data_IF_781708344121
#
_entry.id   IF_781708344121
#
_cell.length_a   1.000
_cell.length_b   1.000
_cell.length_c   1.000
_cell.angle_alpha   90.00
_cell.angle_beta   90.00
_cell.angle_gamma   90.00
#
_symmetry.space_group_name_H-M   'P 1'
#
loop_
_entity.id
_entity.type
_entity.pdbx_description
1 polymer ?
#
# COMPACT_ATOMS: atom_id res chain seq x y z
N UNK A 1 -15.59 -12.53 5.26
CA UNK A 1 -15.74 -11.13 4.90
C UNK A 1 -14.32 -10.22 5.92
N UNK A 2 -13.61 -11.06 6.85
CA UNK A 2 -13.74 -10.05 7.28
C UNK A 2 -11.56 -10.76 7.80
N UNK A 3 -11.11 -11.55 7.28
CA UNK A 3 -9.73 -11.90 7.17
C UNK A 3 -8.89 -10.67 6.99
N UNK A 4 -8.96 -10.24 5.77
CA UNK A 4 -7.99 -9.01 5.72
C UNK A 4 -8.15 -7.64 6.65
N UNK A 5 -9.22 -7.11 7.05
CA UNK A 5 -9.38 -6.11 8.29
C UNK A 5 -9.13 -7.08 9.38
N UNK A 6 -9.64 -8.35 9.51
CA UNK A 6 -8.96 -8.65 11.04
C UNK A 6 -7.66 -8.59 10.95
N UNK A 7 -6.57 -8.95 9.39
CA UNK A 7 -5.59 -8.85 9.83
C UNK A 7 -4.66 -7.86 10.09
N UNK A 8 -5.30 -6.75 9.72
CA UNK A 8 -5.31 -5.43 9.35
C UNK A 8 -5.42 -4.38 11.22
N UNK A 9 -6.60 -5.02 11.53
CA UNK A 9 -7.34 -4.67 12.97
C UNK A 9 -5.83 -5.27 14.46
N UNK A 10 -5.92 -6.78 13.80
CA UNK A 10 -4.69 -7.13 14.41
C UNK A 10 -3.93 -6.71 14.82
N UNK A 11 -3.06 -5.86 13.83
CA UNK A 11 -2.07 -5.55 13.93
C UNK A 11 -1.55 -4.22 14.09
N UNK A 12 -3.02 -3.34 13.84
CA UNK A 12 -2.91 -1.98 14.22
C UNK A 12 -3.62 -1.50 15.25
N UNK A 13 -4.72 -2.29 15.55
CA UNK A 13 -5.44 -2.28 16.77
C UNK A 13 -5.63 -3.27 18.10
N UNK A 14 -4.41 -3.46 18.02
CA UNK A 14 -4.22 -4.25 19.56
C UNK A 14 -3.99 -3.20 20.11
N UNK A 15 -3.45 -1.99 19.89
CA UNK A 15 -2.86 -0.87 20.27
C UNK A 15 -4.25 -0.41 20.93
N UNK A 16 -4.58 0.35 22.23
CA UNK A 16 -5.79 0.62 22.75
C UNK A 16 -5.81 2.56 22.44
N UNK A 17 -4.36 3.43 22.50
CA UNK A 17 -4.10 4.41 22.41
C UNK A 17 -3.69 5.09 21.10
N UNK A 18 -4.23 5.86 20.28
CA UNK A 18 -3.65 6.80 18.89
C UNK A 18 -2.17 6.79 18.74
N UNK A 19 -1.74 7.21 19.78
CA UNK A 19 0.23 6.89 19.63
C UNK A 19 0.71 5.73 19.09
N UNK A 20 0.28 4.50 19.56
CA UNK A 20 0.82 3.32 19.43
C UNK A 20 0.27 3.49 17.97
N UNK A 21 -0.74 2.95 17.78
CA UNK A 21 -1.56 3.44 16.52
C UNK A 21 -0.79 3.91 15.39
N UNK A 22 -0.35 5.19 15.56
CA UNK A 22 0.38 5.93 14.52
C UNK A 22 2.12 5.66 14.71
N UNK A 23 2.55 5.20 15.28
CA UNK A 23 4.06 4.41 15.55
C UNK A 23 3.79 3.12 14.76
N UNK A 24 3.08 2.57 14.81
CA UNK A 24 2.45 1.42 13.77
C UNK A 24 2.69 1.78 12.52
N UNK A 25 1.70 2.44 12.06
CA UNK A 25 1.78 2.50 10.25
C UNK A 25 2.23 3.59 10.42
N UNK A 26 3.50 4.23 10.72
CA UNK A 26 4.86 4.83 10.42
C UNK A 26 5.87 3.88 10.61
N UNK A 27 5.58 2.36 11.24
CA UNK A 27 6.74 1.03 10.98
C UNK A 27 6.37 0.72 9.69
N UNK A 28 4.88 0.21 9.66
CA UNK A 28 4.73 -0.50 8.18
C UNK A 28 5.12 0.27 6.83
N UNK A 29 4.87 1.74 7.56
CA UNK A 29 5.51 2.59 6.71
C UNK A 29 7.06 2.71 5.55
N UNK A 30 7.59 2.48 7.28
CA UNK A 30 9.31 2.21 6.78
C UNK A 30 9.78 0.79 6.61
N UNK A 31 8.89 0.11 6.82
CA UNK A 31 8.80 -1.36 6.11
C UNK A 31 9.11 -1.42 5.19
N UNK A 32 8.14 -0.92 3.83
CA UNK A 32 8.29 -0.73 2.69
C UNK A 32 9.55 -0.18 1.95
N UNK A 33 10.26 1.06 2.64
CA UNK A 33 11.35 1.30 2.47
C UNK A 33 12.32 0.19 2.69
N UNK A 34 12.64 -0.50 3.35
CA UNK A 34 13.06 -1.74 3.63
C UNK A 34 13.11 -2.89 2.53
N UNK A 35 12.00 -2.92 1.88
CA UNK A 35 11.95 -3.68 0.68
C UNK A 35 12.84 -3.04 -0.26
N UNK A 36 12.65 -1.45 -0.35
CA UNK A 36 13.03 -0.81 -1.61
C UNK A 36 14.78 -1.13 -1.41
N UNK A 37 14.86 -1.01 -0.39
CA UNK A 37 16.51 -1.19 -0.49
C UNK A 37 16.82 -2.43 -0.41
N UNK A 38 16.41 -3.73 -0.31
CA UNK A 38 16.69 -4.61 -0.52
C UNK A 38 16.48 -4.99 -2.30
N UNK A 39 15.42 -4.90 -2.80
CA UNK A 39 15.33 -4.13 -4.42
C UNK A 39 16.14 -3.81 -4.80
N UNK A 40 17.43 -2.76 -4.20
CA UNK A 40 18.49 -2.44 -4.99
C UNK A 40 19.52 -3.50 -5.06
N UNK A 41 19.76 -4.25 -3.81
CA UNK A 41 20.59 -5.30 -3.35
C UNK A 41 20.67 -6.76 -4.59
N UNK A 42 19.68 -6.78 -4.69
CA UNK A 42 18.71 -7.70 -5.63
C UNK A 42 19.21 -7.49 -6.97
N UNK A 43 18.35 -6.47 -7.50
CA UNK A 43 19.02 -5.65 -8.91
C UNK A 43 20.60 -5.77 -9.21
N UNK A 44 21.34 -5.78 -7.98
CA UNK A 44 22.88 -5.52 -8.20
C UNK A 44 23.24 -7.05 -8.61
N UNK A 45 22.23 -8.26 -7.71
CA UNK A 45 22.60 -9.42 -7.53
C UNK A 45 22.28 -10.05 -8.96
N UNK A 46 21.32 -9.60 -9.82
CA UNK A 46 20.62 -10.00 -11.45
C UNK A 46 21.70 -9.23 -12.46
N UNK A 47 22.27 -7.89 -11.74
CA UNK A 47 23.03 -7.59 -13.09
C UNK A 47 24.56 -8.76 -12.78
N UNK A 48 25.07 -9.02 -12.15
CA UNK A 48 26.20 -9.90 -11.81
C UNK A 48 25.73 -11.27 -11.90
N UNK A 49 24.54 -11.94 -12.27
CA UNK A 49 24.54 -13.38 -12.54
C UNK A 49 24.00 -13.31 -14.26
N UNK A 50 23.37 -12.27 -14.66
CA UNK A 50 23.41 -11.82 -16.24
C UNK A 50 25.00 -11.73 -16.83
N UNK A 51 25.73 -10.84 -16.46
CA UNK A 51 27.54 -10.82 -16.50
C UNK A 51 27.99 -11.95 -16.57
N UNK A 52 27.72 -12.84 -15.27
CA UNK A 52 28.65 -14.28 -15.59
C UNK A 52 27.46 -15.25 -16.64
N UNK A 53 26.22 -15.26 -17.05
CA UNK A 53 25.44 -15.74 -17.65
C UNK A 53 24.82 -17.30 -16.60
N UNK A 54 25.07 -16.63 -15.34
CA UNK A 54 24.20 -18.03 -14.45
C UNK A 54 22.61 -17.17 -14.48
N UNK A 55 21.95 -18.65 -15.54
CA UNK A 55 20.41 -18.36 -15.65
C UNK A 55 19.80 -19.00 -14.30
N UNK A 56 20.68 -19.57 -13.52
CA UNK A 56 19.28 -20.09 -12.73
C UNK A 56 19.51 -18.94 -11.61
N UNK A 57 20.89 -18.26 -10.81
CA UNK A 57 20.61 -16.67 -10.52
C UNK A 57 19.70 -15.80 -10.81
N UNK A 58 20.23 -15.92 -11.94
CA UNK A 58 19.02 -14.51 -13.19
C UNK A 58 17.31 -14.91 -12.75
N UNK A 59 16.82 -16.03 -12.83
CA UNK A 59 15.60 -16.39 -12.76
C UNK A 59 15.47 -15.75 -11.40
N UNK A 60 16.35 -16.38 -10.32
CA UNK A 60 15.67 -16.43 -9.21
C UNK A 60 15.69 -14.76 -8.56
N UNK A 61 16.50 -14.26 -9.21
CA UNK A 61 17.03 -12.33 -8.51
C UNK A 61 15.50 -11.84 -9.28
N UNK A 62 15.41 -12.24 -10.57
CA UNK A 62 14.04 -11.83 -11.11
C UNK A 62 13.00 -11.86 -10.13
N UNK A 63 12.52 -13.16 -10.02
CA UNK A 63 11.63 -13.47 -8.65
C UNK A 63 11.56 -12.63 -7.93
N UNK A 64 12.96 -12.47 -7.01
CA UNK A 64 12.66 -11.47 -6.09
C UNK A 64 12.56 -10.16 -5.76
N UNK A 65 13.15 -9.73 -7.25
CA UNK A 65 12.54 -8.27 -7.39
C UNK A 65 11.21 -7.78 -7.29
N UNK A 66 10.57 -8.84 -8.35
CA UNK A 66 8.97 -8.91 -8.25
C UNK A 66 8.41 -9.28 -6.96
N UNK A 67 8.67 -9.67 -6.22
CA UNK A 67 8.20 -9.97 -4.46
C UNK A 67 8.58 -8.60 -4.02
N UNK A 68 9.44 -8.38 -3.93
CA UNK A 68 9.95 -7.23 -3.04
C UNK A 68 9.36 -5.59 -3.57
N UNK A 69 8.76 -5.68 -4.48
CA UNK A 69 8.19 -4.40 -5.38
C UNK A 69 6.91 -4.62 -4.92
N UNK A 70 5.79 -6.35 -4.68
CA UNK A 70 4.90 -6.34 -4.70
C UNK A 70 4.78 -5.99 -3.11
N UNK A 71 5.72 -6.22 -2.20
CA UNK A 71 5.61 -6.48 -0.49
C UNK A 71 5.90 -4.82 -0.23
N UNK A 72 6.49 -4.07 -0.94
CA UNK A 72 6.73 -2.54 -0.83
C UNK A 72 5.23 -1.98 -0.62
N UNK A 73 4.76 -2.23 -2.00
CA UNK A 73 3.45 -1.46 -2.40
C UNK A 73 2.42 -2.33 -1.40
N UNK A 74 2.11 -3.65 -1.00
CA UNK A 74 1.23 -3.89 -0.08
C UNK A 74 1.22 -3.18 1.29
N UNK A 75 2.55 -2.52 2.03
CA UNK A 75 2.69 -1.81 2.99
C UNK A 75 2.15 -0.62 3.17
N UNK A 76 2.25 0.12 1.39
CA UNK A 76 1.22 1.47 1.53
C UNK A 76 0.24 0.79 1.17
N UNK A 77 -0.66 0.19 0.60
CA UNK A 77 -1.97 -0.38 0.78
C UNK A 77 -2.56 -0.82 2.42
N UNK A 78 -1.93 -1.16 3.04
CA UNK A 78 -2.06 -1.46 4.45
C UNK A 78 -2.34 -0.26 4.78
N UNK A 79 -1.33 0.88 5.39
CA UNK A 79 -0.96 1.94 5.95
C UNK A 79 -2.10 2.48 5.16
N UNK A 80 -2.29 2.67 4.28
CA UNK A 80 -3.59 3.59 3.65
C UNK A 80 -5.13 3.20 4.80
N UNK A 81 -4.98 1.69 4.02
CA UNK A 81 -6.40 1.61 4.70
C UNK A 81 -6.76 1.02 5.81
N UNK A 82 -5.74 1.63 6.95
CA UNK A 82 -5.93 1.57 8.14
C UNK A 82 -6.25 2.87 8.94
N UNK A 83 -5.37 4.12 7.88
CA UNK A 83 -5.00 5.18 7.92
C UNK A 83 -6.93 5.83 7.88
N UNK A 84 -7.98 5.85 9.32
CA UNK A 84 -9.03 6.19 8.92
C UNK A 84 -8.45 7.61 9.96
N UNK A 85 -8.83 8.54 9.37
CA UNK A 85 -8.70 9.94 9.55
C UNK A 85 -9.71 10.65 11.08
N UNK A 86 -10.93 9.97 11.04
CA UNK A 86 -11.65 10.25 11.92
C UNK A 86 -11.78 9.94 13.71
N UNK A 87 -10.27 8.44 13.68
CA UNK A 87 -10.01 8.52 14.79
C UNK A 87 -8.75 9.32 15.60
N UNK A 88 -8.52 10.33 15.31
CA UNK A 88 -6.99 11.03 15.38
C UNK A 88 -7.67 12.49 15.97
N UNK A 89 -9.01 12.40 16.30
CA UNK A 89 -9.61 13.89 17.09
C UNK A 89 -8.68 14.73 16.44
N UNK A 90 -9.10 15.10 14.78
CA UNK A 90 -8.50 16.29 14.21
C UNK A 90 -9.50 17.05 13.99
N UNK A 91 -9.04 18.51 14.01
CA UNK A 91 -10.17 19.70 13.65
C UNK A 91 -9.57 20.12 12.33
N UNK A 92 -10.43 20.68 11.50
CA UNK A 92 -10.40 21.37 10.34
C UNK A 92 -10.15 22.46 10.51
N UNK A 93 -9.23 23.28 9.84
CA UNK A 93 -8.31 24.73 9.81
C UNK A 93 -9.61 25.42 9.43
N UNK A 94 -8.89 26.62 10.37
CA UNK A 94 -9.99 27.99 10.44
C UNK A 94 -9.67 28.93 8.98
N UNK A 95 -8.52 28.71 8.82
CA UNK A 95 -7.56 29.29 7.37
C UNK A 95 -6.80 28.63 6.88
N UNK A 96 -7.27 28.35 5.64
CA UNK A 96 -6.13 27.22 4.77
C UNK A 96 -6.70 25.53 4.67
N UNK A 97 -5.98 24.69 4.51
CA UNK A 97 -5.62 23.55 3.70
C UNK A 97 -4.62 22.68 4.41
N UNK A 98 -5.31 21.65 5.53
CA UNK A 98 -4.32 20.58 6.61
C UNK A 98 -5.40 20.46 7.51
N UNK A 99 -4.99 19.65 8.91
CA UNK A 99 -5.47 19.68 9.55
C UNK A 99 -5.30 20.14 10.88
N UNK A 100 -5.80 20.30 12.25
CA UNK A 100 -5.42 20.89 13.55
C UNK A 100 -5.29 19.83 14.56
N UNK A 101 -4.52 19.59 15.61
CA UNK A 101 -4.83 18.56 16.29
C UNK A 101 -3.47 18.32 16.79
N UNK A 102 -3.13 17.53 18.20
CA UNK A 102 -1.88 17.23 18.44
C UNK A 102 -1.12 15.85 17.55
N UNK A 103 -1.87 15.29 16.86
CA UNK A 103 -1.03 14.46 15.83
C UNK A 103 -1.11 14.52 14.53
N UNK A 104 -1.84 16.11 14.01
CA UNK A 104 -1.85 16.74 12.42
C UNK A 104 -0.40 16.67 11.64
N UNK A 105 0.68 17.00 12.33
CA UNK A 105 2.10 17.07 11.69
C UNK A 105 2.89 15.23 11.48
N UNK A 106 2.09 14.62 12.34
CA UNK A 106 2.41 13.30 12.35
C UNK A 106 1.75 12.38 11.03
N UNK A 107 0.44 13.06 11.24
CA UNK A 107 -0.28 12.45 10.13
C UNK A 107 -0.32 13.16 8.49
N UNK A 108 0.52 14.16 9.01
CA UNK A 108 1.09 14.75 7.28
C UNK A 108 2.56 14.39 7.03
N UNK A 109 2.84 14.30 8.29
CA UNK A 109 4.54 13.13 7.90
C UNK A 109 4.19 11.82 7.51
N UNK A 110 3.16 11.24 8.05
CA UNK A 110 3.05 9.66 7.28
C UNK A 110 2.42 10.01 5.68
N UNK A 111 1.40 10.61 5.26
CA UNK A 111 0.92 10.93 4.01
C UNK A 111 2.63 11.00 3.37
N UNK A 112 3.47 12.22 3.42
CA UNK A 112 4.98 12.23 2.90
C UNK A 112 5.96 11.35 2.77
N UNK A 113 5.47 10.28 3.50
CA UNK A 113 6.34 9.22 3.94
C UNK A 113 5.35 8.04 2.46
N UNK A 114 4.26 8.15 2.50
CA UNK A 114 3.96 6.78 1.41
C UNK A 114 3.54 7.85 0.35
N UNK A 115 3.64 8.89 -0.31
CA UNK A 115 4.20 9.65 -1.31
C UNK A 115 5.58 9.42 -1.78
N UNK A 116 6.76 9.61 -1.01
CA UNK A 116 7.98 9.26 -1.06
C UNK A 116 7.99 7.57 -1.48
N UNK A 117 7.63 7.04 -0.59
CA UNK A 117 7.84 5.16 -1.14
C UNK A 117 6.79 5.33 -2.51
N UNK A 118 5.70 5.71 -2.91
CA UNK A 118 4.59 4.96 -4.56
C UNK A 118 6.04 5.77 -5.37
N UNK A 119 6.17 7.21 -5.01
CA UNK A 119 7.42 7.50 -5.97
C UNK A 119 8.09 6.56 -6.38
N UNK A 120 9.00 6.08 -5.42
CA UNK A 120 10.33 5.50 -5.72
C UNK A 120 9.49 3.97 -6.32
N UNK A 121 8.66 3.40 -5.78
CA UNK A 121 7.94 1.85 -5.89
C UNK A 121 7.49 2.12 -8.19
N UNK A 122 6.80 3.18 -8.12
CA UNK A 122 6.97 3.75 -9.91
C UNK A 122 7.25 4.02 -10.47
N UNK A 123 8.71 4.92 -9.74
CA UNK A 123 9.61 4.43 -10.74
C UNK A 123 10.51 3.34 -10.96
N UNK A 124 10.47 2.44 -10.27
CA UNK A 124 11.56 1.35 -10.16
C UNK A 124 10.84 0.28 -10.76
N UNK A 125 9.13 0.43 -10.69
CA UNK A 125 8.47 -0.31 -11.85
C UNK A 125 8.23 0.03 -13.36
N UNK A 126 8.67 1.43 -13.78
CA UNK A 126 8.94 2.12 -15.00
C UNK A 126 10.36 1.72 -15.83
N UNK A 127 11.23 1.63 -14.79
CA UNK A 127 12.94 1.32 -14.92
C UNK A 127 12.68 -0.73 -15.29
N UNK A 128 12.37 -0.87 -14.77
CA UNK A 128 12.87 -2.60 -14.58
C UNK A 128 11.80 -3.40 -15.68
N UNK A 129 11.28 -2.84 -16.06
CA UNK A 129 10.16 -3.13 -16.94
C UNK A 129 9.23 -4.54 -16.11
N UNK A 130 9.05 -4.27 -14.73
CA UNK A 130 8.50 -5.19 -13.52
C UNK A 130 6.99 -4.86 -14.11
N UNK A 131 6.33 -5.54 -14.65
CA UNK A 131 4.46 -5.20 -14.63
C UNK A 131 3.58 -5.65 -12.82
N UNK A 132 3.48 -4.64 -12.60
CA UNK A 132 2.41 -5.34 -11.30
C UNK A 132 1.02 -5.56 -11.69
N UNK A 133 1.04 -7.11 -12.04
CA UNK A 133 -0.57 -7.78 -12.20
C UNK A 133 -0.66 -8.47 -11.39
N UNK A 134 -2.19 -8.03 -10.81
CA UNK A 134 -2.94 -8.57 -9.44
C UNK A 134 -3.26 -9.56 -10.05
N UNK A 135 -3.33 -10.20 -11.11
CA UNK A 135 -3.77 -11.45 -11.40
C UNK A 135 -2.79 -12.59 -11.69
N UNK A 136 -1.83 -12.57 -11.30
CA UNK A 136 -0.31 -13.48 -11.02
C UNK A 136 -0.37 -13.58 -10.21
N UNK A 137 -0.35 -14.58 -9.62
CA UNK A 137 0.46 -14.93 -7.75
C UNK A 137 1.72 -14.88 -8.46
N UNK A 138 2.71 -14.44 -6.90
CA UNK A 138 3.77 -14.62 -6.93
C UNK A 138 3.91 -15.95 -6.30
N UNK A 139 5.19 -17.00 -6.30
CA UNK A 139 5.69 -17.59 -5.93
C UNK A 139 6.71 -16.98 -5.10
N UNK A 140 6.05 -18.04 -3.59
CA UNK A 140 7.01 -17.34 -2.32
C UNK A 140 8.75 -17.79 -2.53
N UNK A 141 9.63 -16.85 -2.02
CA UNK A 141 10.62 -17.46 -1.88
C UNK A 141 11.29 -17.08 -0.24
N UNK A 142 12.02 -18.04 0.16
CA UNK A 142 12.60 -18.31 1.54
C UNK A 142 13.67 -17.03 1.78
N UNK A 143 13.43 -16.05 2.62
CA UNK A 143 14.13 -15.18 2.89
C UNK A 143 13.93 -13.85 2.18
N UNK A 144 12.89 -13.69 1.47
CA UNK A 144 12.77 -12.40 0.31
C UNK A 144 11.31 -12.23 1.10
N UNK A 145 10.35 -12.73 1.30
CA UNK A 145 8.85 -13.02 1.77
C UNK A 145 9.66 -12.91 3.83
N UNK A 146 9.60 -11.59 4.42
CA UNK A 146 9.90 -11.83 5.49
C UNK A 146 8.81 -12.39 6.15
N UNK A 147 9.37 -13.29 7.48
CA UNK A 147 8.38 -13.76 8.80
C UNK A 147 6.95 -14.68 8.70
N UNK A 148 7.03 -15.51 8.45
CA UNK A 148 5.65 -16.69 8.81
C UNK A 148 4.30 -16.44 8.76
N UNK A 149 4.40 -15.41 7.62
CA UNK A 149 3.41 -14.99 7.49
C UNK A 149 3.18 -13.29 5.86
N UNK A 150 3.11 -13.94 5.11
CA UNK A 150 2.75 -13.01 3.35
C UNK A 150 1.56 -13.14 3.96
N UNK A 151 1.28 -11.78 3.89
CA UNK A 151 -0.37 -11.16 4.33
C UNK A 151 -1.39 -12.34 3.55
N UNK A 152 -0.69 -12.16 1.84
CA UNK A 152 -2.10 -12.85 1.67
C UNK A 152 -1.95 -14.21 1.75
N UNK A 153 -1.06 -15.54 2.22
CA UNK A 153 -1.17 -16.71 2.42
C UNK A 153 -2.71 -17.21 3.34
N UNK A 154 -3.23 -16.19 3.73
CA UNK A 154 -4.14 -16.96 4.75
C UNK A 154 -5.33 -16.82 3.70
N UNK A 155 -5.47 -15.64 3.15
CA UNK A 155 -6.63 -15.25 2.08
C UNK A 155 -6.52 -16.15 0.85
N UNK A 156 -5.06 -16.14 0.22
CA UNK A 156 -4.91 -16.14 -1.07
C UNK A 156 -4.47 -14.92 -1.43
N UNK A 157 -3.28 -15.16 -2.88
CA UNK A 157 -2.94 -13.64 -3.47
C UNK A 157 -4.04 -12.96 -4.03
N UNK A 158 -5.11 -13.26 -5.23
CA UNK A 158 -6.09 -12.50 -5.78
C UNK A 158 -7.03 -12.34 -4.72
N UNK A 159 -7.58 -13.16 -4.04
CA UNK A 159 -8.41 -13.35 -2.56
C UNK A 159 -8.46 -11.31 -1.95
N UNK A 160 -6.88 -11.67 -1.77
CA UNK A 160 -6.38 -10.61 -0.63
C UNK A 160 -6.61 -9.18 -1.32
N UNK A 161 -5.68 -8.94 -2.97
CA UNK A 161 -5.70 -7.84 -3.62
C UNK A 161 -7.36 -7.45 -3.96
N UNK A 162 -8.21 -8.01 -3.97
CA UNK A 162 -9.50 -7.70 -4.59
C UNK A 162 -10.03 -7.18 -2.84
N UNK A 163 -10.02 -7.81 -1.66
CA UNK A 163 -10.29 -7.39 -0.32
C UNK A 163 -9.72 -5.74 -0.32
N UNK A 164 -8.12 -5.67 -0.69
CA UNK A 164 -7.56 -4.22 -0.46
C UNK A 164 -7.95 -3.31 -1.54
N UNK A 165 -8.19 -3.72 -2.63
CA UNK A 165 -8.77 -3.03 -4.05
C UNK A 165 -10.22 -2.16 -3.09
N UNK A 166 -11.08 -2.87 -2.72
CA UNK A 166 -12.65 -2.27 -2.34
C UNK A 166 -12.15 -1.52 -0.72
N UNK A 167 -11.57 -1.52 -0.10
CA UNK A 167 -11.17 -0.83 0.81
C UNK A 167 -10.59 0.23 0.78
N UNK A 168 -9.63 0.39 -0.40
CA UNK A 168 -8.69 1.18 -0.99
C UNK A 168 -9.86 2.29 -1.68
N UNK A 169 -10.93 1.70 -2.39
CA UNK A 169 -11.98 2.41 -3.01
C UNK A 169 -12.63 3.29 -2.15
N UNK A 170 -13.54 2.55 -1.35
CA UNK A 170 -14.35 3.14 0.21
C UNK A 170 -13.16 3.86 0.77
N UNK A 171 -12.02 3.58 1.26
CA UNK A 171 -11.22 5.17 1.99
C UNK A 171 -10.98 6.06 0.64
N UNK A 172 -10.64 6.00 -0.33
CA UNK A 172 -10.41 7.21 -1.35
C UNK A 172 -11.80 7.96 -1.42
N UNK A 173 -13.21 7.77 -1.46
CA UNK A 173 -14.25 8.04 -1.63
C UNK A 173 -14.70 8.34 -0.19
N UNK A 174 -14.13 8.18 1.00
CA UNK A 174 -14.90 9.07 2.30
C UNK A 174 -14.43 9.97 2.31
N UNK A 175 -15.20 10.89 2.97
CA UNK A 175 -15.38 12.14 3.53
C UNK A 175 -15.24 12.33 4.96
N UNK A 176 -14.10 12.00 5.38
CA UNK A 176 -13.51 12.11 6.82
C UNK A 176 -13.97 13.58 7.56
N UNK A 177 -14.64 14.05 8.75
CA UNK A 177 -15.26 15.34 9.48
C UNK A 177 -13.92 16.10 9.15
N UNK A 178 -13.12 15.71 9.20
CA UNK A 178 -12.06 16.76 9.37
C UNK A 178 -11.46 17.55 8.01
N UNK A 179 -12.39 16.96 6.87
CA UNK A 179 -12.12 17.48 5.45
C UNK A 179 -13.15 18.17 5.22
N UNK A 180 -14.09 18.61 5.91
CA UNK A 180 -15.53 19.30 5.64
C UNK A 180 -15.91 19.13 4.31
N UNK A 181 -16.90 17.76 4.09
CA UNK A 181 -17.63 17.03 2.79
C UNK A 181 -16.34 17.02 2.05
N UNK A 182 -14.99 17.55 1.69
CA UNK A 182 -14.06 17.08 0.82
C UNK A 182 -13.88 15.27 0.52
N UNK A 183 -13.60 14.72 0.05
CA UNK A 183 -13.28 13.37 -0.11
C UNK A 183 -11.75 13.37 -0.09
N UNK A 184 -11.48 12.21 0.47
CA UNK A 184 -9.63 11.36 0.57
C UNK A 184 -8.67 11.58 -0.72
N UNK A 185 -9.59 11.47 -1.52
CA UNK A 185 -8.74 11.53 -3.09
C UNK A 185 -9.00 13.17 -3.59
N UNK A 186 -9.97 13.63 -2.75
CA UNK A 186 -9.81 15.29 -4.08
C UNK A 186 -8.90 15.97 -2.71
N UNK A 187 -8.81 15.43 -1.71
CA UNK A 187 -7.74 15.92 -0.23
C UNK A 187 -6.25 15.49 -1.43
N UNK A 188 -6.19 13.91 -1.33
CA UNK A 188 -4.65 13.59 -1.94
C UNK A 188 -4.12 14.90 -3.30
N UNK A 189 -5.67 14.89 -4.03
CA UNK A 189 -5.30 15.60 -5.39
C UNK A 189 -4.71 16.96 -5.62
N UNK A 190 -5.61 17.89 -4.16
CA UNK A 190 -4.89 19.30 -3.74
C UNK A 190 -3.51 19.11 -2.97
N UNK A 191 -3.58 18.06 -2.40
CA UNK A 191 -1.88 18.14 -1.58
C UNK A 191 -0.56 17.92 -2.17
N UNK A 192 -1.28 17.67 -3.64
CA UNK A 192 -0.43 16.83 -4.63
C UNK A 192 0.24 15.72 -4.28
N UNK A 193 -0.32 14.84 -3.76
CA UNK A 193 0.19 13.17 -3.31
C UNK A 193 -0.17 12.54 -4.32
N UNK A 194 0.24 12.90 -5.79
CA UNK A 194 -0.17 12.43 -6.83
C UNK A 194 1.04 10.85 -7.04
N UNK A 195 1.88 10.96 -6.65
CA UNK A 195 2.42 9.10 -6.96
C UNK A 195 1.59 8.06 -6.01
N UNK A 196 1.21 8.57 -5.07
CA UNK A 196 0.25 8.13 -3.84
C UNK A 196 -1.04 7.52 -4.54
N UNK A 197 -1.43 8.52 -5.22
CA UNK A 197 -3.00 8.29 -6.02
C UNK A 197 -2.80 7.57 -6.94
N UNK A 198 -2.07 7.67 -7.67
CA UNK A 198 -1.62 6.66 -8.93
C UNK A 198 -1.45 5.40 -8.73
N UNK A 199 -0.35 4.97 -7.52
CA UNK A 199 -0.38 3.83 -6.85
C UNK A 199 -1.51 3.30 -6.68
N UNK A 200 -2.37 3.86 -5.45
CA UNK A 200 -3.96 4.02 -5.22
C UNK A 200 -5.03 3.26 -6.24
N UNK A 201 -4.79 3.87 -7.25
CA UNK A 201 -5.21 3.75 -8.50
C UNK A 201 -5.02 2.60 -9.20
N UNK A 202 -3.78 1.65 -9.28
CA UNK A 202 -3.44 0.64 -9.77
C UNK A 202 -4.24 -0.69 -9.13
N UNK A 203 -4.30 -0.78 -8.05
CA UNK A 203 -4.95 -1.73 -7.46
C UNK A 203 -6.60 -1.19 -7.24
N UNK A 204 -6.95 -0.12 -7.45
CA UNK A 204 -7.78 0.15 -7.29
C UNK A 204 -8.91 -0.52 -8.72
N UNK A 205 -7.91 -0.31 -9.67
CA UNK A 205 -8.22 -0.46 -11.59
C UNK A 205 -8.35 -2.04 -11.55
N UNK A 206 -7.34 -2.34 -10.82
CA UNK A 206 -6.87 -3.89 -11.50
C UNK A 206 -8.28 -4.98 -10.50
N UNK A 207 -9.44 -4.67 -10.72
CA UNK A 207 -10.53 -5.10 -10.00
C UNK A 207 -11.97 -4.57 -10.30
N UNK A 208 -12.03 -3.19 -10.72
CA UNK A 208 -12.90 -2.38 -10.99
C UNK A 208 -14.28 -2.67 -11.74
N UNK A 209 -13.64 -3.99 -12.70
CA UNK A 209 -14.88 -4.23 -13.72
C UNK A 209 -15.63 -5.49 -13.26
N UNK A 210 -15.30 -5.93 -11.91
CA UNK A 210 -15.77 -7.08 -11.05
C UNK A 210 -16.40 -6.48 -10.41
N UNK A 211 -16.51 -5.07 -9.59
CA UNK A 211 -17.51 -4.54 -8.83
C UNK A 211 -18.65 -3.87 -9.61
N UNK A 212 -18.35 -2.95 -11.15
CA UNK A 212 -19.26 -2.58 -11.80
C UNK A 212 -20.29 -4.03 -12.34
N UNK A 213 -19.84 -5.01 -12.29
CA UNK A 213 -20.95 -5.91 -13.17
C UNK A 213 -21.57 -6.74 -11.77
N UNK A 214 -20.97 -6.59 -10.45
CA UNK A 214 -21.43 -7.31 -9.90
C UNK A 214 -22.89 -6.69 -8.85
N UNK A 215 -22.73 -4.96 -8.86
CA UNK A 215 -24.03 -3.87 -8.44
C UNK A 215 -25.21 -4.04 -9.53
N UNK A 216 -24.46 -4.43 -10.95
CA UNK A 216 -25.61 -4.63 -11.97
C UNK A 216 -26.39 -5.72 -12.14
N UNK A 217 -26.21 -6.89 -11.45
CA UNK A 217 -26.78 -7.94 -11.22
C UNK A 217 -27.81 -8.23 -9.80
N UNK A 218 -27.14 -7.23 -9.02
CA UNK A 218 -28.29 -6.90 -7.60
C UNK A 218 -28.80 -5.98 -7.95
N UNK A 219 -29.17 -4.81 -8.65
CA UNK A 219 -30.25 -4.11 -9.58
C UNK A 219 -31.04 -4.38 -10.21
N UNK A 220 -31.32 -6.28 -10.72
CA UNK A 220 -31.77 -6.44 -11.65
C UNK A 220 -32.77 -8.17 -11.00
#
# INVERSE_FOLDING_TARGET
MNDYIDGIEKRFFEYTDIAGKLARLRTTACTAEHHLERFKLASKRLLRAKSLRDRISEKYEFDVLQILLYEAMDHVFMVFSALDLDDFDLKAPIVGQGFLGDYALDILSLFSLLEKNSERILKIEAQSELRLDFSIPLDEKEGVTFNHYCHWNNIGFEPYFNQASKIIHERLDAKPRVLQKQSMRDFLRRKQYSCLLSLLGRIENAFIDRFRSRNLSKAA
#
